data_IF_917931060610
#
_entry.id   IF_917931060610
#
_cell.length_a   1.000
_cell.length_b   1.000
_cell.length_c   1.000
_cell.angle_alpha   90.00
_cell.angle_beta   90.00
_cell.angle_gamma   90.00
#
_symmetry.space_group_name_H-M   'P 1'
#
loop_
_entity.id
_entity.type
_entity.pdbx_description
1 polymer ?
#
# COMPACT_ATOMS: atom_id res chain seq x y z
N UNK A 1 -19.41 -8.48 -7.92
CA UNK A 1 -20.51 -7.84 -6.53
C UNK A 1 -19.73 -6.22 -6.79
N UNK A 2 -20.75 -4.96 -6.05
CA UNK A 2 -19.44 -3.99 -5.79
C UNK A 2 -19.81 -3.21 -4.78
N UNK A 3 -18.64 -2.67 -4.14
CA UNK A 3 -18.56 -2.27 -3.24
C UNK A 3 -19.94 -0.62 -2.72
N UNK A 4 -20.69 -0.91 -1.68
CA UNK A 4 -21.48 -0.19 -1.62
C UNK A 4 -21.02 1.39 -1.01
N UNK A 5 -19.67 1.32 -0.44
CA UNK A 5 -19.17 2.71 0.24
C UNK A 5 -18.86 3.25 -1.19
N UNK A 6 -17.22 2.42 -2.33
CA UNK A 6 -16.39 3.17 -3.11
C UNK A 6 -16.91 2.54 -4.39
N UNK A 7 -17.64 2.18 -4.44
CA UNK A 7 -18.47 1.94 -5.72
C UNK A 7 -17.69 0.61 -6.53
N UNK A 8 -16.18 0.49 -6.05
CA UNK A 8 -15.44 -0.29 -7.10
C UNK A 8 -15.95 -2.13 -7.31
N UNK A 9 -15.54 -2.91 -8.34
CA UNK A 9 -15.60 -4.24 -8.20
C UNK A 9 -15.31 -4.69 -7.17
N UNK A 10 -15.74 -5.72 -6.14
CA UNK A 10 -15.27 -6.62 -5.03
C UNK A 10 -14.71 -7.74 -5.54
N UNK A 11 -13.52 -7.84 -5.27
CA UNK A 11 -13.13 -9.52 -5.98
C UNK A 11 -13.70 -10.38 -5.83
N UNK A 12 -14.20 -11.98 -6.54
CA UNK A 12 -14.60 -12.63 -6.55
C UNK A 12 -14.30 -13.77 -5.55
N UNK A 13 -12.88 -13.82 -4.72
CA UNK A 13 -12.07 -14.42 -4.05
C UNK A 13 -12.80 -13.34 -2.25
N UNK A 14 -13.32 -12.19 -2.22
CA UNK A 14 -13.56 -11.87 -1.08
C UNK A 14 -14.48 -12.47 -0.17
N UNK A 15 -15.43 -13.36 -0.09
CA UNK A 15 -16.60 -14.58 0.11
C UNK A 15 -15.34 -15.72 0.91
N UNK A 16 -14.46 -15.42 -0.04
CA UNK A 16 -13.71 -17.23 0.51
C UNK A 16 -12.47 -16.81 1.56
N UNK A 17 -11.91 -15.38 1.01
CA UNK A 17 -10.74 -15.23 1.67
C UNK A 17 -11.25 -13.72 2.69
N UNK A 18 -10.30 -14.68 3.77
CA UNK A 18 -10.02 -13.01 4.78
C UNK A 18 -9.40 -11.68 4.17
N UNK A 19 -10.20 -10.86 3.76
CA UNK A 19 -9.54 -9.38 3.45
C UNK A 19 -9.62 -8.23 4.77
N UNK A 20 -7.89 -8.11 4.66
CA UNK A 20 -7.31 -6.87 5.53
C UNK A 20 -6.59 -5.72 4.77
N UNK A 21 -7.45 -4.77 5.11
CA UNK A 21 -6.71 -3.63 4.62
C UNK A 21 -5.52 -3.30 5.51
N UNK A 22 -4.58 -2.71 4.51
CA UNK A 22 -3.28 -2.29 4.85
C UNK A 22 -3.23 -0.56 4.69
N UNK A 23 -3.07 0.30 6.11
CA UNK A 23 -2.74 1.63 5.37
C UNK A 23 -1.53 2.39 5.20
N UNK A 24 -1.11 2.86 4.55
CA UNK A 24 0.18 3.63 4.09
C UNK A 24 0.12 5.24 4.74
N UNK A 25 0.48 5.96 5.84
CA UNK A 25 0.23 6.81 5.88
C UNK A 25 1.81 7.83 6.04
N UNK A 26 1.89 8.79 5.95
CA UNK A 26 2.75 9.81 6.28
C UNK A 26 2.64 11.34 5.52
N UNK A 27 3.66 12.40 5.65
CA UNK A 27 3.82 13.03 5.07
C UNK A 27 4.31 12.94 3.57
N UNK A 28 4.21 14.55 2.82
CA UNK A 28 4.35 14.15 1.40
C UNK A 28 5.84 14.22 1.30
N UNK A 29 6.38 13.55 0.26
CA UNK A 29 7.59 13.01 0.06
C UNK A 29 8.18 12.04 1.16
N UNK A 30 7.77 11.24 2.00
CA UNK A 30 8.35 10.80 3.33
C UNK A 30 8.54 9.09 2.56
N UNK A 31 8.54 8.60 1.27
CA UNK A 31 8.82 7.46 0.76
C UNK A 31 7.50 6.38 0.50
N UNK A 32 6.39 6.92 1.04
CA UNK A 32 5.50 6.32 1.35
C UNK A 32 5.04 4.95 -0.56
N UNK A 33 5.45 5.82 -1.59
CA UNK A 33 4.90 5.14 -2.14
C UNK A 33 6.30 4.01 -3.06
N UNK A 34 7.67 4.49 -2.26
CA UNK A 34 8.66 3.92 -2.76
C UNK A 34 8.74 2.46 -1.48
N UNK A 35 8.34 2.84 -0.52
CA UNK A 35 8.08 1.99 0.30
C UNK A 35 7.24 0.59 -0.14
N UNK A 36 5.94 1.00 -0.25
CA UNK A 36 4.72 -0.14 -1.37
C UNK A 36 5.38 -0.71 -2.90
N UNK A 37 5.87 0.35 -3.44
CA UNK A 37 6.81 -0.16 -4.82
C UNK A 37 7.39 -1.38 -4.38
N UNK A 38 8.81 -1.38 -3.12
CA UNK A 38 9.76 -1.80 -2.85
C UNK A 38 9.04 -3.48 -2.08
N UNK A 39 7.89 -3.28 -1.09
CA UNK A 39 7.50 -4.06 -0.22
C UNK A 39 6.63 -5.40 -1.83
N UNK A 40 5.78 -4.86 -2.56
CA UNK A 40 5.09 -5.38 -3.37
C UNK A 40 6.35 -6.78 -4.67
N UNK A 41 7.26 -5.62 -4.94
CA UNK A 41 8.40 -6.19 -5.81
C UNK A 41 8.77 -7.25 -4.78
N UNK A 42 9.04 -6.87 -3.29
CA UNK A 42 9.73 -8.27 -2.60
C UNK A 42 8.67 -9.36 -2.80
N UNK A 43 7.75 -9.14 -2.37
CA UNK A 43 6.62 -10.24 -2.55
C UNK A 43 6.63 -10.77 -3.95
N UNK A 44 6.40 -10.10 -5.13
CA UNK A 44 5.96 -10.45 -5.98
C UNK A 44 6.81 -11.16 -6.97
N UNK A 45 8.00 -10.60 -6.86
CA UNK A 45 9.04 -11.17 -7.85
C UNK A 45 10.29 -12.08 -7.29
N UNK A 46 10.82 -11.04 -5.87
CA UNK A 46 11.53 -11.76 -5.13
C UNK A 46 10.99 -13.40 -3.75
N UNK A 47 9.96 -13.36 -4.13
CA UNK A 47 9.36 -14.57 -3.48
C UNK A 47 9.45 -14.58 -2.00
N UNK A 48 9.39 -13.30 -1.46
CA UNK A 48 9.86 -13.14 0.59
C UNK A 48 8.75 -13.91 0.94
N UNK A 49 7.50 -13.85 0.84
CA UNK A 49 6.40 -14.31 1.17
C UNK A 49 6.69 -16.32 1.33
N UNK A 50 7.22 -16.82 0.14
CA UNK A 50 7.32 -18.33 0.13
C UNK A 50 9.06 -18.38 0.30
N UNK A 51 10.20 -17.62 1.38
CA UNK A 51 10.76 -17.71 1.35
C UNK A 51 11.03 -18.44 2.75
N UNK A 52 9.53 -16.84 3.65
CA UNK A 52 9.40 -16.88 4.60
C UNK A 52 8.57 -18.10 5.51
N UNK A 53 7.71 -18.47 4.61
CA UNK A 53 6.49 -19.44 5.15
C UNK A 53 7.03 -20.97 4.56
N UNK A 54 8.28 -20.69 3.60
CA UNK A 54 8.65 -22.60 2.85
C UNK A 54 7.39 -22.75 1.62
N UNK A 55 5.96 -22.50 2.42
CA UNK A 55 5.03 -23.03 1.23
C UNK A 55 4.36 -22.60 0.86
N UNK A 56 4.13 -21.24 1.58
CA UNK A 56 3.45 -19.80 0.57
C UNK A 56 3.92 -19.15 -0.51
N UNK A 57 2.70 -18.64 -1.24
CA UNK A 57 2.34 -18.30 -2.80
C UNK A 57 1.69 -16.41 -2.40
N UNK A 58 2.24 -16.21 -3.73
CA UNK A 58 1.33 -14.70 -3.58
C UNK A 58 1.23 -14.66 -4.89
N UNK A 59 0.18 -13.44 -5.13
CA UNK A 59 -0.56 -13.35 -6.48
C UNK A 59 -1.10 -12.23 -6.41
N UNK A 60 -1.40 -11.25 -7.28
CA UNK A 60 -2.48 -9.96 -8.21
C UNK A 60 -3.79 -10.37 -8.06
N UNK A 61 -4.29 -9.99 -7.37
CA UNK A 61 -6.17 -9.99 -7.27
C UNK A 61 -6.34 -8.99 -8.37
N UNK A 62 -7.23 -9.46 -9.15
CA UNK A 62 -7.90 -8.47 -10.50
C UNK A 62 -7.00 -7.72 -11.18
N UNK A 63 -7.16 -6.12 -11.26
CA UNK A 63 -6.05 -5.53 -12.30
C UNK A 63 -4.91 -5.08 -11.83
N UNK A 64 -4.63 -5.40 -10.32
CA UNK A 64 -3.55 -5.30 -9.48
C UNK A 64 -2.65 -5.30 -9.81
N UNK A 65 -2.27 -6.67 -10.60
CA UNK A 65 -0.88 -6.37 -11.26
C UNK A 65 -0.44 -5.38 -12.82
N UNK A 66 -1.36 -4.75 -12.99
CA UNK A 66 -1.37 -3.63 -14.53
C UNK A 66 -1.38 -2.41 -13.53
N UNK A 67 -1.89 -1.96 -12.54
CA UNK A 67 -1.68 -1.35 -10.98
C UNK A 67 -0.63 -1.11 -10.80
N UNK A 68 0.05 -2.27 -10.67
CA UNK A 68 1.67 -2.22 -9.96
C UNK A 68 2.47 -2.61 -11.02
N UNK A 69 2.54 -2.84 -12.21
CA UNK A 69 3.13 -2.44 -13.09
C UNK A 69 3.42 -0.99 -13.82
N UNK A 70 2.08 -0.44 -13.77
CA UNK A 70 2.72 1.15 -13.97
C UNK A 70 2.41 2.16 -13.33
N UNK A 71 1.96 2.32 -12.19
CA UNK A 71 2.56 2.56 -10.80
C UNK A 71 3.66 2.73 -10.37
N UNK A 72 4.19 1.62 -10.45
CA UNK A 72 5.54 1.40 -9.36
C UNK A 72 6.59 0.81 -10.60
N UNK A 73 6.40 -0.48 -10.93
CA UNK A 73 7.46 -1.06 -11.24
C UNK A 73 8.56 -0.26 -12.60
N UNK A 74 7.42 0.06 -13.50
CA UNK A 74 7.93 0.31 -14.90
C UNK A 74 8.79 1.92 -14.47
N UNK A 75 8.41 2.32 -13.43
CA UNK A 75 8.92 3.68 -12.86
C UNK A 75 10.05 3.23 -12.69
N UNK A 76 10.50 2.73 -11.52
CA UNK A 76 11.45 1.95 -10.58
C UNK A 76 12.86 1.26 -11.92
N UNK A 77 12.07 0.60 -12.59
CA UNK A 77 13.21 0.06 -13.58
C UNK A 77 13.60 0.86 -14.37
N UNK A 78 13.19 2.10 -14.64
CA UNK A 78 13.08 2.80 -15.97
C UNK A 78 14.27 4.06 -14.76
N UNK A 79 14.57 4.32 -13.68
CA UNK A 79 14.71 5.35 -12.92
C UNK A 79 14.22 6.15 -12.42
N UNK A 80 12.65 6.30 -12.88
CA UNK A 80 11.74 7.61 -13.27
C UNK A 80 11.44 7.63 -11.77
N UNK A 81 10.94 8.71 -11.31
CA UNK A 81 10.59 9.33 -9.97
C UNK A 81 9.33 8.81 -9.82
N UNK A 82 9.00 8.08 -8.47
CA UNK A 82 7.48 7.80 -8.14
C UNK A 82 7.10 9.23 -8.39
N UNK A 83 5.85 9.45 -9.02
CA UNK A 83 5.29 10.54 -8.87
C UNK A 83 4.60 11.22 -7.68
N UNK A 84 4.16 11.91 -6.88
CA UNK A 84 3.41 12.08 -5.61
C UNK A 84 2.03 11.68 -6.05
N UNK A 85 1.30 10.92 -4.96
CA UNK A 85 -0.08 10.75 -5.34
C UNK A 85 -0.33 11.62 -5.40
N UNK A 86 -1.22 11.93 -6.65
CA UNK A 86 -2.05 13.22 -7.28
C UNK A 86 -3.43 13.18 -6.08
N UNK A 87 -3.25 14.32 -5.82
CA UNK A 87 -4.42 14.64 -5.04
C UNK A 87 -5.62 14.95 -6.06
N UNK A 88 -6.69 14.42 -5.59
CA UNK A 88 -7.93 14.03 -6.60
C UNK A 88 -9.14 13.87 -5.57
N UNK A 89 -10.17 15.18 -5.79
CA UNK A 89 -11.69 14.93 -5.47
C UNK A 89 -12.03 13.35 -5.33
N UNK A 90 -11.62 12.76 -6.22
CA UNK A 90 -11.75 11.04 -5.94
C UNK A 90 -11.01 10.34 -6.00
N UNK A 91 -10.45 10.51 -4.43
CA UNK A 91 -9.06 9.78 -4.04
C UNK A 91 -9.21 8.31 -4.09
N UNK A 92 -10.30 7.35 -4.62
CA UNK A 92 -10.43 6.08 -4.78
C UNK A 92 -10.21 5.46 -6.52
N UNK A 93 -11.33 6.34 -7.00
CA UNK A 93 -10.88 6.25 -8.47
C UNK A 93 -9.38 6.37 -8.80
N UNK A 94 -9.12 7.54 -9.12
CA UNK A 94 -7.44 7.75 -9.04
C UNK A 94 -6.55 7.02 -8.86
N UNK A 95 -6.91 6.24 -7.07
CA UNK A 95 -5.65 5.55 -6.61
C UNK A 95 -5.93 4.23 -6.31
N UNK A 96 -6.50 3.26 -6.97
CA UNK A 96 -7.07 2.22 -6.75
C UNK A 96 -5.89 1.54 -6.03
N UNK A 97 -6.29 0.51 -4.55
CA UNK A 97 -5.48 -0.55 -4.04
C UNK A 97 -4.93 -1.27 -4.69
N UNK A 98 -4.00 -1.67 -4.05
CA UNK A 98 -3.07 -3.10 -4.87
C UNK A 98 -3.68 -4.17 -3.91
N UNK A 99 -4.10 -5.12 -4.29
CA UNK A 99 -4.65 -6.39 -3.79
C UNK A 99 -3.83 -7.33 -4.26
N UNK A 100 -3.17 -7.95 -2.97
CA UNK A 100 -2.46 -9.59 -3.21
C UNK A 100 -3.13 -10.39 -1.99
N UNK A 101 -3.17 -12.13 -2.92
CA UNK A 101 -3.90 -12.49 -2.12
C UNK A 101 -2.34 -13.18 -1.67
N UNK A 102 -2.30 -13.76 -0.24
CA UNK A 102 -1.61 -14.51 0.43
C UNK A 102 -2.04 -15.85 0.56
N UNK A 103 -1.32 -17.11 0.31
CA UNK A 103 -1.90 -18.38 0.20
C UNK A 103 -0.77 -19.10 1.27
N UNK A 104 -1.06 -20.36 2.20
CA UNK A 104 -0.06 -20.91 2.96
C UNK A 104 -0.63 -21.87 3.59
N UNK A 105 0.01 -22.79 4.04
CA UNK A 105 -0.86 -23.78 4.53
C UNK A 105 -0.29 -23.95 6.44
N UNK A 106 -1.64 -24.77 7.27
CA UNK A 106 -0.97 -24.48 8.63
C UNK A 106 -0.53 -25.49 9.00
N UNK A 107 -0.32 -25.24 10.22
CA UNK A 107 0.47 -26.67 11.02
C UNK A 107 -0.54 -28.38 10.69
N UNK A 108 -1.36 -27.56 10.43
CA UNK A 108 -2.67 -28.86 10.39
C UNK A 108 -3.18 -29.13 8.86
N UNK A 109 -2.36 -28.21 8.17
CA UNK A 109 -2.37 -28.68 6.25
C UNK A 109 -3.68 -28.03 5.90
N UNK A 110 -4.49 -27.13 6.63
CA UNK A 110 -5.16 -26.73 6.45
C UNK A 110 -4.90 -25.38 5.13
N UNK A 111 -5.20 -25.12 3.84
CA UNK A 111 -5.12 -24.14 3.39
C UNK A 111 -5.56 -22.86 4.08
N UNK A 112 -5.08 -21.68 3.72
CA UNK A 112 -5.81 -20.03 4.13
C UNK A 112 -4.95 -19.79 3.18
N UNK A 113 -5.99 -18.63 2.81
CA UNK A 113 -6.41 -17.72 1.37
C UNK A 113 -6.60 -16.31 2.65
N UNK A 114 -5.85 -15.77 2.58
CA UNK A 114 -5.30 -14.04 2.84
C UNK A 114 -5.84 -13.04 2.14
N UNK A 115 -6.58 -12.21 1.37
CA UNK A 115 -6.23 -11.14 0.43
C UNK A 115 -6.06 -9.55 1.38
N UNK A 116 -5.04 -9.26 0.97
CA UNK A 116 -4.31 -7.83 1.87
C UNK A 116 -4.82 -6.55 0.53
N UNK A 117 -5.43 -5.85 0.65
CA UNK A 117 -5.79 -4.10 0.08
C UNK A 117 -4.30 -3.59 1.04
N UNK A 118 -3.13 -2.95 0.13
CA UNK A 118 -2.75 -2.05 0.29
C UNK A 118 -2.99 -0.80 -0.46
N UNK A 119 -3.24 0.56 0.64
CA UNK A 119 -3.93 1.41 0.01
C UNK A 119 -2.98 2.48 0.81
N UNK A 120 -2.01 3.35 -0.80
CA UNK A 120 -1.46 4.43 -1.13
C UNK A 120 -1.62 5.33 -0.47
N UNK A 121 -2.22 6.07 0.84
CA UNK A 121 -2.37 7.64 0.98
C UNK A 121 -1.86 8.61 0.56
N UNK A 122 -2.45 9.63 -0.31
CA UNK A 122 -1.57 11.32 -0.84
C UNK A 122 -1.30 11.73 0.64
N UNK A 123 -0.24 12.05 0.89
CA UNK A 123 0.84 12.83 2.30
C UNK A 123 -0.42 14.06 2.39
N UNK A 124 -0.66 14.53 0.89
CA UNK A 124 -1.09 16.29 1.19
C UNK A 124 -2.80 15.84 2.01
N UNK A 125 -3.03 14.71 2.22
CA UNK A 125 -4.64 14.31 2.05
C UNK A 125 -4.68 14.83 3.73
N UNK A 126 -3.78 15.03 4.53
CA UNK A 126 -3.47 14.92 6.21
C UNK A 126 -3.49 16.57 6.22
N UNK A 127 -3.59 17.34 5.27
CA UNK A 127 -3.37 18.69 5.72
C UNK A 127 -5.04 19.74 5.29
N UNK A 128 -5.86 19.27 4.72
CA UNK A 128 -7.17 19.37 5.11
C UNK A 128 -8.24 18.70 5.27
N UNK A 129 -8.70 19.06 6.30
CA UNK A 129 -10.00 18.44 6.82
C UNK A 129 -10.86 17.49 5.95
N UNK A 130 -11.23 18.51 4.40
CA UNK A 130 -12.29 17.42 3.83
C UNK A 130 -11.27 16.05 3.06
N UNK A 131 -10.30 16.48 2.73
CA UNK A 131 -9.45 15.40 2.36
C UNK A 131 -9.25 14.10 3.70
N UNK A 132 -8.44 14.75 4.89
CA UNK A 132 -8.92 13.69 6.17
C UNK A 132 -10.29 12.98 6.19
N UNK A 133 -11.53 13.38 5.96
CA UNK A 133 -12.57 13.28 6.09
C UNK A 133 -12.83 11.96 4.83
N UNK A 134 -12.00 11.81 3.88
CA UNK A 134 -12.16 11.17 2.76
C UNK A 134 -10.95 9.76 3.08
N UNK A 135 -10.37 9.91 3.66
CA UNK A 135 -9.16 9.03 3.68
C UNK A 135 -9.65 8.59 5.37
N UNK A 136 -9.88 9.17 6.13
CA UNK A 136 -10.67 8.76 7.58
C UNK A 136 -11.06 7.14 7.40
N UNK A 137 -12.05 6.71 6.50
CA UNK A 137 -13.24 5.39 6.58
C UNK A 137 -11.99 4.44 6.39
N UNK A 138 -11.15 4.70 5.27
CA UNK A 138 -10.18 3.64 5.13
C UNK A 138 -9.15 3.45 6.04
N UNK A 139 -8.83 4.32 6.71
CA UNK A 139 -7.72 4.23 7.86
C UNK A 139 -8.43 3.73 9.05
N UNK A 140 -10.01 3.85 9.50
CA UNK A 140 -10.45 3.47 10.18
C UNK A 140 -11.01 1.73 9.98
N UNK A 141 -11.06 1.33 8.96
CA UNK A 141 -11.84 -0.07 8.96
C UNK A 141 -9.92 -0.92 8.39
N UNK A 142 -9.01 0.02 8.61
CA UNK A 142 -7.07 -0.86 8.54
C UNK A 142 -7.38 -1.86 9.44
N UNK A 143 -7.33 -2.77 8.90
CA UNK A 143 -6.49 -3.98 10.07
C UNK A 143 -4.62 -3.96 10.53
N UNK A 144 -4.25 -2.96 9.89
CA UNK A 144 -2.93 -2.55 10.56
C UNK A 144 -2.65 -1.01 9.57
N UNK A 145 -1.70 -0.18 10.20
CA UNK A 145 -1.07 1.33 9.86
C UNK A 145 0.20 1.17 9.56
N UNK A 146 0.82 1.60 8.61
CA UNK A 146 2.31 1.54 8.47
C UNK A 146 2.25 2.83 8.50
N UNK A 147 3.44 3.46 8.92
CA UNK A 147 3.45 5.01 9.60
C UNK A 147 4.74 5.13 8.42
N UNK A 148 5.32 5.87 7.60
CA UNK A 148 6.15 6.19 6.95
C UNK A 148 6.61 8.00 7.73
N UNK A 149 7.92 7.91 8.37
CA UNK A 149 8.58 9.10 8.68
C UNK A 149 9.71 9.30 8.15
N UNK A 150 9.79 10.71 7.38
CA UNK A 150 11.16 11.24 6.95
C UNK A 150 11.70 12.25 8.13
N UNK A 151 12.75 11.60 8.95
CA UNK A 151 13.42 12.26 9.99
C UNK A 151 13.61 13.45 9.25
N UNK A 152 13.93 14.21 8.06
CA UNK A 152 14.73 15.36 8.19
C UNK A 152 13.47 16.45 7.71
N UNK A 153 12.32 16.02 8.31
CA UNK A 153 10.99 16.54 8.32
C UNK A 153 10.67 16.93 9.34
N UNK A 154 11.48 16.52 10.45
CA UNK A 154 10.90 16.62 12.32
C UNK A 154 12.28 17.82 12.11
N UNK A 155 11.62 19.27 12.45
CA UNK A 155 12.57 20.29 12.60
C UNK A 155 13.54 20.28 13.47
N UNK A 156 13.58 19.17 15.09
CA UNK A 156 14.38 19.11 16.12
C UNK A 156 15.29 18.45 15.01
N UNK A 157 15.24 17.05 14.43
CA UNK A 157 15.98 16.51 13.40
C UNK A 157 16.63 16.99 12.78
N UNK A 158 16.10 17.93 11.93
CA UNK A 158 16.65 18.63 10.92
C UNK A 158 17.96 20.18 11.29
N UNK A 159 17.54 20.49 12.56
CA UNK A 159 18.03 21.17 12.87
C UNK A 159 19.68 20.64 13.31
N UNK A 160 19.42 19.81 13.80
CA UNK A 160 20.59 18.66 14.64
C UNK A 160 21.49 18.10 13.20
N UNK A 161 20.78 17.71 12.16
CA UNK A 161 21.32 16.89 11.06
C UNK A 161 22.38 18.73 10.43
N UNK A 162 21.69 19.70 10.09
CA UNK A 162 22.35 20.79 9.40
C UNK A 162 23.71 21.06 10.53
N UNK A 163 23.55 20.82 11.62
CA UNK A 163 24.65 21.55 12.09
C UNK A 163 26.01 20.86 12.57
N UNK A 164 25.58 19.62 11.97
CA UNK A 164 26.88 18.31 12.37
C UNK A 164 27.54 18.37 10.47
N UNK A 165 26.77 18.85 9.59
CA UNK A 165 27.08 18.59 8.24
C UNK A 165 28.73 19.58 8.02
N UNK A 166 29.68 19.11 7.73
CA UNK A 166 30.99 19.94 7.27
C UNK A 166 30.61 20.94 6.31
#
# INVERSE_FOLDING_TARGET
>A
MVCNYCKHDLPDTISKSQTRIISIVGAKSSGKSYYVATLLRQFMEEGLFTKVTKTGSTRFIQNSREIYKTRYKDKMDNKIALGGTNYVSDIVKDNPPVLVQFTYSTSRNKRVDNTYSFFDAAGESFNDAADLAAITPYISHSSAIIIILDPRQMDDVNRSIVAHMP
#
